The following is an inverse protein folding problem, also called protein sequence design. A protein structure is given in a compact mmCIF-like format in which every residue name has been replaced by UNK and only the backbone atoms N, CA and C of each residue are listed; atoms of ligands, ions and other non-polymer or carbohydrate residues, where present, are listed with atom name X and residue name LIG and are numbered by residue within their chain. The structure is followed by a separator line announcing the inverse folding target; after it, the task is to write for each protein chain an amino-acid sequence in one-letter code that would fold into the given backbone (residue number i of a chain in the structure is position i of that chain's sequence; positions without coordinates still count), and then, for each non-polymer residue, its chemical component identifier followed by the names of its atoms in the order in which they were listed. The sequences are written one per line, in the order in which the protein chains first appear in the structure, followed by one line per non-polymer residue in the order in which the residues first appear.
data_IF_504388939440
#
_entry.id   IF_504388939440
#
_cell.length_a   1.000
_cell.length_b   1.000
_cell.length_c   1.000
_cell.angle_alpha   90.00
_cell.angle_beta   90.00
_cell.angle_gamma   90.00
#
_symmetry.space_group_name_H-M   'P 1'
#
loop_
_entity.id
_entity.type
_entity.pdbx_description
1 polymer ?
#
# COMPACT_ATOMS: atom_id res chain seq x y z
N UNK A 1 -33.29 -27.05 29.31
CA UNK A 1 -31.54 -27.01 29.28
C UNK A 1 -30.77 -26.63 27.85
N UNK A 2 -31.60 -27.42 27.03
CA UNK A 2 -30.68 -28.20 26.01
C UNK A 2 -31.12 -26.85 24.51
N UNK A 3 -31.75 -26.12 24.22
CA UNK A 3 -32.47 -25.00 22.95
C UNK A 3 -31.26 -24.03 23.90
N UNK A 4 -31.23 -23.46 24.89
CA UNK A 4 -30.86 -22.42 25.08
C UNK A 4 -29.08 -22.34 25.14
N UNK A 5 -28.78 -23.38 25.35
CA UNK A 5 -27.36 -24.27 25.36
C UNK A 5 -26.80 -24.12 24.13
N UNK A 6 -27.62 -24.39 22.91
CA UNK A 6 -26.85 -24.60 21.56
C UNK A 6 -27.21 -23.32 20.88
N UNK A 7 -28.08 -22.12 21.20
CA UNK A 7 -28.02 -20.75 20.92
C UNK A 7 -26.78 -20.38 21.57
N UNK A 8 -25.99 -20.22 21.94
CA UNK A 8 -25.12 -19.99 23.34
C UNK A 8 -23.84 -20.23 22.49
N UNK A 9 -23.84 -21.87 22.07
CA UNK A 9 -22.54 -22.24 21.23
C UNK A 9 -22.68 -21.87 19.69
N UNK A 10 -23.75 -21.57 18.84
CA UNK A 10 -23.59 -21.31 17.70
C UNK A 10 -23.50 -19.64 18.10
N UNK A 11 -23.83 -18.58 18.78
CA UNK A 11 -23.75 -16.92 19.24
C UNK A 11 -22.26 -17.06 19.48
N UNK A 12 -21.60 -18.11 20.49
CA UNK A 12 -20.18 -18.01 20.52
C UNK A 12 -19.02 -18.48 19.40
N UNK A 13 -19.46 -19.17 18.47
CA UNK A 13 -19.09 -20.31 17.14
C UNK A 13 -18.88 -19.02 16.38
N UNK A 14 -20.00 -17.71 16.01
CA UNK A 14 -20.39 -17.12 15.23
C UNK A 14 -19.24 -15.45 15.61
N UNK A 15 -19.54 -15.73 16.75
CA UNK A 15 -18.58 -14.16 17.48
C UNK A 15 -16.95 -14.60 17.20
N UNK A 16 -16.88 -15.41 17.45
CA UNK A 16 -14.91 -16.19 17.13
C UNK A 16 -14.65 -16.00 15.75
N UNK A 17 -15.46 -16.87 14.65
CA UNK A 17 -15.15 -16.83 13.19
C UNK A 17 -15.23 -14.56 13.07
N UNK A 18 -15.90 -14.22 13.34
CA UNK A 18 -16.37 -12.49 13.16
C UNK A 18 -14.86 -11.98 13.81
N UNK A 19 -14.79 -12.03 14.84
CA UNK A 19 -13.75 -11.58 15.25
C UNK A 19 -12.05 -12.19 14.96
N UNK A 20 -12.01 -13.03 14.36
CA UNK A 20 -10.63 -13.78 13.26
C UNK A 20 -10.81 -13.33 11.87
N UNK A 21 -11.85 -12.82 11.33
CA UNK A 21 -12.14 -12.35 9.86
C UNK A 21 -11.42 -10.76 10.41
N UNK A 22 -11.90 -10.06 11.43
CA UNK A 22 -11.42 -8.46 11.49
C UNK A 22 -10.22 -8.61 11.95
N UNK A 23 -9.68 -9.38 12.58
CA UNK A 23 -8.58 -9.37 13.28
C UNK A 23 -6.98 -9.25 11.98
N UNK A 24 -7.55 -10.44 11.32
CA UNK A 24 -7.09 -10.69 9.80
C UNK A 24 -6.86 -9.19 8.61
N UNK A 25 -8.32 -8.52 8.67
CA UNK A 25 -7.99 -7.42 7.48
C UNK A 25 -7.70 -6.26 8.59
N UNK A 26 -7.74 -5.96 9.82
CA UNK A 26 -6.68 -5.15 10.51
C UNK A 26 -5.45 -5.22 10.14
N UNK A 27 -4.56 -6.62 10.42
CA UNK A 27 -3.26 -6.56 10.34
C UNK A 27 -2.88 -6.52 8.92
N UNK A 28 -4.02 -6.30 7.67
CA UNK A 28 -3.14 -6.11 6.56
C UNK A 28 -3.72 -4.74 6.05
N UNK A 29 -4.31 -3.75 6.86
CA UNK A 29 -4.27 -2.55 7.06
C UNK A 29 -3.00 -2.18 7.84
N UNK A 30 -2.47 -2.46 8.85
CA UNK A 30 -1.53 -2.49 9.23
C UNK A 30 -0.41 -2.99 8.40
N UNK A 31 -0.49 -3.01 7.89
CA UNK A 31 1.47 -3.66 6.96
C UNK A 31 0.75 -2.51 5.62
N UNK A 32 -0.59 -2.48 5.42
CA UNK A 32 -0.63 -1.05 4.55
C UNK A 32 -0.27 0.71 4.76
N UNK A 33 -0.63 0.28 5.89
CA UNK A 33 -0.01 1.61 6.69
C UNK A 33 1.59 1.99 6.87
N UNK A 34 2.15 0.55 7.09
CA UNK A 34 3.77 1.00 7.15
C UNK A 34 4.23 1.20 5.11
N UNK A 35 3.96 0.10 5.04
CA UNK A 35 4.09 0.23 3.22
C UNK A 35 4.04 1.82 2.87
N UNK A 36 2.81 2.46 3.32
CA UNK A 36 2.25 3.71 2.62
C UNK A 36 3.37 5.19 3.47
N UNK A 37 3.53 4.85 4.63
CA UNK A 37 4.64 5.90 5.14
C UNK A 37 5.91 5.53 4.61
N UNK A 38 6.76 4.34 4.11
CA UNK A 38 7.55 4.38 3.50
C UNK A 38 7.75 4.75 2.02
N UNK A 39 6.32 4.77 1.57
CA UNK A 39 6.54 5.09 -0.08
C UNK A 39 6.44 6.23 0.13
N UNK A 40 5.44 6.85 0.58
CA UNK A 40 5.64 8.54 0.80
C UNK A 40 7.04 8.81 1.13
N UNK A 41 7.49 8.44 2.17
CA UNK A 41 8.73 9.02 2.16
C UNK A 41 9.90 8.82 1.25
N UNK A 42 9.51 7.76 0.19
CA UNK A 42 10.42 7.71 -0.86
C UNK A 42 10.34 8.69 -1.78
N UNK A 43 8.67 8.58 -2.48
CA UNK A 43 8.33 9.68 -3.12
C UNK A 43 8.90 11.31 -2.78
N UNK A 44 8.61 11.50 -1.46
CA UNK A 44 9.27 13.06 -1.33
C UNK A 44 11.37 12.93 -1.29
N UNK A 45 11.67 11.67 -1.13
CA UNK A 45 12.94 11.73 -1.54
C UNK A 45 13.46 11.70 -2.68
N UNK A 46 12.63 11.30 -3.39
CA UNK A 46 13.02 11.23 -5.06
C UNK A 46 12.72 12.70 -5.66
N UNK A 47 11.79 13.19 -5.37
CA UNK A 47 10.78 14.74 -5.76
C UNK A 47 12.65 15.89 -5.27
N UNK A 48 12.57 15.50 -4.05
CA UNK A 48 14.20 16.20 -3.43
C UNK A 48 14.91 15.64 -5.18
N UNK A 49 15.50 14.57 -5.19
CA UNK A 49 16.55 14.01 -6.05
C UNK A 49 16.21 14.93 -7.43
N UNK A 50 15.23 14.73 -7.96
CA UNK A 50 14.73 15.60 -9.39
C UNK A 50 14.78 16.90 -9.09
N UNK A 51 14.37 17.68 -8.27
CA UNK A 51 15.13 18.75 -7.72
C UNK A 51 16.62 19.62 -7.89
N UNK A 52 17.36 18.33 -7.75
CA UNK A 52 18.73 18.77 -7.33
C UNK A 52 18.86 18.32 -9.13
N UNK A 53 18.89 16.96 -9.29
CA UNK A 53 18.92 17.02 -11.15
C UNK A 53 18.54 17.94 -12.00
N UNK A 54 17.91 18.46 -11.82
CA UNK A 54 17.61 19.84 -12.12
C UNK A 54 18.12 21.38 -12.24
N UNK A 55 18.61 21.70 -11.08
CA UNK A 55 19.72 21.96 -10.70
C UNK A 55 21.14 21.79 -11.17
N UNK A 56 21.56 20.48 -11.56
CA UNK A 56 22.95 20.46 -12.11
C UNK A 56 22.08 20.07 -13.52
N UNK A 57 21.51 20.40 -14.46
CA UNK A 57 21.23 20.04 -15.30
C UNK A 57 21.27 22.15 -16.24
N UNK A 58 21.01 22.61 -14.92
CA UNK A 58 21.09 24.05 -15.31
C UNK A 58 22.69 25.16 -15.72
N UNK A 59 23.43 23.75 -15.24
CA UNK A 59 25.09 23.96 -15.48
C UNK A 59 25.74 23.20 -16.40
N UNK A 60 24.58 22.27 -16.65
CA UNK A 60 25.62 20.85 -17.52
C UNK A 60 26.29 21.14 -18.74
N UNK A 61 27.08 20.38 -19.68
CA UNK A 61 27.65 20.54 -20.47
C UNK A 61 26.34 19.45 -21.17
N UNK A 62 26.86 19.31 -22.67
CA UNK A 62 25.92 18.26 -23.06
C UNK A 62 26.05 16.72 -22.96
N UNK A 63 26.98 16.60 -22.58
CA UNK A 63 27.12 15.17 -22.74
C UNK A 63 26.36 14.94 -20.95
N UNK A 64 26.64 16.02 -20.20
CA UNK A 64 26.22 15.26 -18.68
C UNK A 64 24.61 15.73 -18.68
N UNK A 65 24.08 16.70 -19.57
CA UNK A 65 23.06 16.93 -19.90
C UNK A 65 21.90 15.66 -20.40
N UNK A 66 22.37 15.03 -21.07
CA UNK A 66 21.76 13.76 -21.61
C UNK A 66 21.66 12.67 -20.70
N UNK A 67 22.65 12.97 -19.97
CA UNK A 67 22.69 11.98 -19.14
C UNK A 67 21.88 12.23 -17.64
N UNK A 68 21.67 13.59 -17.13
CA UNK A 68 20.79 13.76 -16.13
C UNK A 68 19.43 13.97 -16.40
N UNK A 69 18.94 14.01 -18.21
CA UNK A 69 17.63 13.71 -18.53
C UNK A 69 17.12 12.56 -18.40
N UNK A 70 17.94 11.84 -18.73
CA UNK A 70 18.07 10.09 -18.69
C UNK A 70 17.46 10.01 -16.85
N UNK A 71 18.50 10.25 -16.10
CA UNK A 71 18.14 10.10 -14.60
C UNK A 71 17.09 11.02 -14.04
N UNK A 72 16.29 12.13 -14.60
CA UNK A 72 15.45 12.75 -13.94
C UNK A 72 14.04 11.70 -14.64
N UNK A 73 13.97 11.80 -15.82
CA UNK A 73 13.22 10.40 -16.40
C UNK A 73 12.56 9.17 -15.31
N UNK A 74 13.75 8.28 -15.27
CA UNK A 74 13.93 7.22 -14.74
C UNK A 74 12.98 7.65 -13.16
N UNK A 75 13.58 8.29 -12.83
CA UNK A 75 13.31 9.05 -11.41
C UNK A 75 11.93 9.50 -11.33
N UNK A 76 11.70 9.96 -12.37
CA UNK A 76 9.87 10.26 -12.77
C UNK A 76 8.93 9.27 -12.96
N UNK A 77 9.61 8.32 -13.90
CA UNK A 77 8.76 7.16 -14.29
C UNK A 77 8.54 6.67 -12.67
N UNK A 78 9.73 6.50 -11.63
CA UNK A 78 9.44 5.59 -10.55
C UNK A 78 8.32 6.36 -9.25
N UNK A 79 8.16 7.73 -9.39
CA UNK A 79 7.42 8.70 -8.52
C UNK A 79 5.96 8.31 -9.09
N UNK A 80 5.86 7.94 -10.41
CA UNK A 80 4.21 7.82 -11.05
C UNK A 80 3.93 6.39 -10.45
N UNK A 81 4.86 5.53 -10.81
CA UNK A 81 4.65 3.97 -10.20
C UNK A 81 4.68 4.13 -8.26
N UNK A 82 5.14 4.98 -7.71
CA UNK A 82 4.94 4.92 -6.45
C UNK A 82 3.31 5.56 -6.10
N UNK A 83 3.42 7.11 -6.76
CA UNK A 83 2.02 7.66 -6.50
C UNK A 83 0.53 7.08 -6.76
N UNK A 84 0.94 5.53 -8.03
CA UNK A 84 -0.12 4.40 -8.11
C UNK A 84 -0.38 3.41 -6.83
N UNK A 85 1.22 3.35 -6.40
CA UNK A 85 0.93 2.27 -5.48
C UNK A 85 0.56 3.28 -4.08
N UNK A 86 0.73 4.25 -3.51
CA UNK A 86 -0.16 4.85 -2.50
C UNK A 86 -1.22 5.12 -2.85
N UNK A 87 -1.91 5.34 -3.71
CA UNK A 87 -3.61 5.53 -4.48
C UNK A 87 -4.28 3.99 -3.96
N UNK A 88 -3.52 3.08 -4.21
CA UNK A 88 -4.11 1.95 -3.73
C UNK A 88 -4.01 1.64 -2.72
N UNK A 89 -2.94 1.88 -1.97
CA UNK A 89 -2.75 1.58 -0.39
C UNK A 89 -3.61 2.24 0.78
N UNK A 90 -4.13 3.90 -0.31
CA UNK A 90 -5.24 4.62 0.40
C UNK A 90 -6.30 4.13 0.38
N UNK A 91 -6.73 3.66 -1.02
CA UNK A 91 -7.91 3.11 -0.83
C UNK A 91 -8.10 1.66 -0.12
N UNK A 92 -7.21 0.53 0.09
CA UNK A 92 -6.88 -0.39 1.50
C UNK A 92 -7.62 0.54 2.60
N UNK A 93 -7.00 1.21 3.09
CA UNK A 93 -6.88 2.41 4.30
C UNK A 93 -8.48 2.96 4.56
N UNK A 94 -8.88 3.47 3.30
CA UNK A 94 -10.21 4.45 3.41
C UNK A 94 -11.32 3.13 4.43
N UNK A 95 -11.22 1.63 4.09
CA UNK A 95 -12.44 0.79 4.56
C UNK A 95 -12.31 0.32 5.91
N UNK A 96 -13.22 0.27 6.74
CA UNK A 96 -13.01 -0.19 8.03
C UNK A 96 -13.80 -2.37 7.75
N UNK A 97 -12.66 -3.01 8.47
CA UNK A 97 -13.07 -4.20 8.74
C UNK A 97 -14.19 -4.57 9.30
N UNK A 98 -15.30 -3.21 9.73
CA UNK A 98 -16.46 -3.06 9.91
C UNK A 98 -17.01 -2.27 9.67
N UNK A 99 -18.55 -2.74 8.72
CA UNK A 99 -19.07 -4.17 8.88
C UNK A 99 -18.44 -5.19 7.87
N UNK A 100 -19.17 -6.06 7.01
CA UNK A 100 -18.69 -7.30 6.55
C UNK A 100 -18.70 -6.23 4.65
N UNK A 101 -19.41 -5.09 4.45
CA UNK A 101 -19.07 -4.64 3.23
C UNK A 101 -17.74 -4.15 3.14
N UNK A 102 -17.32 -3.46 4.01
CA UNK A 102 -16.31 -3.01 4.27
C UNK A 102 -14.76 -3.93 4.06
N UNK A 103 -15.15 -5.27 4.92
CA UNK A 103 -14.17 -6.37 4.04
C UNK A 103 -14.10 -6.79 2.78
N UNK A 104 -15.18 -6.19 1.80
CA UNK A 104 -15.09 -6.94 0.69
C UNK A 104 -14.24 -5.87 0.19
N UNK A 105 -14.66 -4.78 0.23
CA UNK A 105 -13.67 -3.30 -0.16
C UNK A 105 -12.46 -3.58 0.11
N UNK A 106 -12.14 -3.57 1.15
CA UNK A 106 -10.64 -3.90 1.77
C UNK A 106 -10.00 -5.17 0.86
N UNK A 107 -10.32 -5.90 0.34
CA UNK A 107 -10.09 -7.26 -0.17
C UNK A 107 -9.61 -6.81 -1.95
N UNK A 108 -11.24 -6.42 -2.23
CA UNK A 108 -11.19 -5.68 -3.84
C UNK A 108 -10.00 -4.22 -4.29
N UNK A 109 -9.52 -4.08 -3.00
CA UNK A 109 -8.39 -2.58 -3.10
C UNK A 109 -7.39 -3.18 -3.09
N UNK A 110 -7.29 -4.70 -2.02
CA UNK A 110 -6.13 -5.29 -2.42
C UNK A 110 -5.81 -6.15 -3.47
N UNK A 111 -6.59 -6.98 -4.71
CA UNK A 111 -6.43 -7.41 -5.40
C UNK A 111 -6.22 -5.79 -6.67
N UNK A 112 -6.34 -4.90 -6.55
CA UNK A 112 -6.17 -3.73 -7.43
C UNK A 112 -4.80 -3.32 -7.31
N UNK A 113 -4.39 -3.50 -6.30
CA UNK A 113 -3.05 -3.27 -5.55
C UNK A 113 -1.80 -4.11 -6.41
N UNK A 114 -2.69 -5.92 -6.42
CA UNK A 114 -1.90 -6.52 -7.17
C UNK A 114 -1.76 -6.40 -8.75
N UNK A 115 -3.08 -6.32 -9.35
CA UNK A 115 -2.86 -5.89 -10.62
C UNK A 115 -2.54 -4.98 -10.92
N UNK A 116 -2.58 -3.96 -10.39
CA UNK A 116 -1.38 -2.83 -11.12
C UNK A 116 0.41 -2.98 -10.38
N UNK A 117 0.19 -3.37 -9.68
CA UNK A 117 1.76 -3.34 -9.61
C UNK A 117 2.26 -4.74 -9.75
N UNK A 118 1.62 -5.68 -9.81
CA UNK A 118 2.06 -7.02 -9.54
C UNK A 118 2.26 -7.63 -8.68
N UNK A 119 2.46 -7.02 -7.63
CA UNK A 119 3.22 -7.38 -6.11
C UNK A 119 1.61 -7.18 -5.31
N UNK A 120 1.86 -8.70 -4.22
CA UNK A 120 1.08 -8.65 -3.14
C UNK A 120 1.06 -7.75 -2.24
N UNK A 121 0.52 -7.47 -1.34
CA UNK A 121 0.69 -6.20 0.04
C UNK A 121 1.94 -6.98 0.50
N UNK A 122 2.15 -8.21 0.67
CA UNK A 122 3.31 -8.96 1.82
C UNK A 122 4.98 -8.76 0.70
N UNK A 123 4.76 -9.02 -0.65
CA UNK A 123 6.00 -8.79 -1.53
C UNK A 123 6.32 -7.49 -1.80
N UNK A 124 5.14 -6.38 -1.27
CA UNK A 124 5.24 -5.00 -1.31
C UNK A 124 6.30 -5.01 -0.33
N UNK A 125 5.67 -5.40 1.07
CA UNK A 125 6.46 -4.43 2.27
C UNK A 125 7.84 -5.99 2.07
N UNK A 126 8.12 -6.49 1.22
CA UNK A 126 9.53 -7.29 1.68
C UNK A 126 10.44 -6.08 0.78
N UNK A 127 9.81 -5.72 -0.52
CA UNK A 127 10.83 -4.83 -1.69
C UNK A 127 10.63 -3.20 -0.95
N UNK A 128 10.11 -2.99 0.14
CA UNK A 128 10.03 -1.66 0.80
C UNK A 128 10.89 -1.19 1.82
N UNK A 129 11.23 -3.17 2.26
CA UNK A 129 11.77 -3.25 3.09
C UNK A 129 11.19 -3.29 4.98
N UNK A 130 9.91 -3.16 4.72
CA UNK A 130 8.87 -2.78 5.64
C UNK A 130 9.09 -4.34 6.35
N UNK A 131 9.10 -4.83 8.07
CA UNK A 131 8.43 -5.72 8.74
C UNK A 131 7.59 -5.60 9.21
#
# INVERSE_FOLDING_TARGET
MGLIFIIAIIGGILWFIRKSSIDKYTQKQELATKILEKANRLRLENLADINELSGQMASADREQYISLTQARESTEAFIRELENCIGCLQDILKWRPEPSGGRLEIQNAIFALQRQTGYTLEELAQELGVK
#
